data_IF_477690396793
#
_entry.id   IF_477690396793
#
_cell.length_a   1.000
_cell.length_b   1.000
_cell.length_c   1.000
_cell.angle_alpha   90.00
_cell.angle_beta   90.00
_cell.angle_gamma   90.00
#
_symmetry.space_group_name_H-M   'P 1'
#
loop_
_entity.id
_entity.type
_entity.pdbx_description
1 polymer ?
#
# COMPACT_ATOMS: atom_id res chain seq x y z
N UNK A 1 -5.25 -24.23 -2.31
CA UNK A 1 -4.94 -22.64 -2.26
C UNK A 1 -3.58 -22.62 -1.04
N UNK A 2 -2.63 -22.16 -1.87
CA UNK A 2 -1.39 -21.88 -0.85
C UNK A 2 -1.56 -21.73 0.41
N UNK A 3 -0.96 -22.60 1.29
CA UNK A 3 -0.42 -21.59 2.68
C UNK A 3 -0.56 -20.83 3.01
N UNK A 4 0.25 -20.10 1.95
CA UNK A 4 0.57 -18.65 2.20
C UNK A 4 -0.19 -17.38 1.94
N UNK A 5 -0.76 -17.26 0.67
CA UNK A 5 -2.18 -16.99 0.52
C UNK A 5 -2.93 -17.09 1.89
N UNK A 6 -3.31 -17.82 2.15
CA UNK A 6 -4.27 -17.94 3.40
C UNK A 6 -3.86 -17.38 4.87
N UNK A 7 -2.43 -17.04 4.66
CA UNK A 7 -2.04 -16.41 5.85
C UNK A 7 -1.83 -15.05 5.38
N UNK A 8 -1.70 -14.75 4.34
CA UNK A 8 -2.16 -13.32 3.82
C UNK A 8 -3.54 -12.71 4.08
N UNK A 9 -4.40 -13.77 3.56
CA UNK A 9 -6.04 -13.27 3.89
C UNK A 9 -6.13 -13.50 5.55
N UNK A 10 -5.64 -13.86 6.20
CA UNK A 10 -5.80 -14.00 7.29
C UNK A 10 -5.23 -13.06 8.32
N UNK A 11 -4.09 -12.58 7.42
CA UNK A 11 -4.01 -11.20 8.08
C UNK A 11 -4.46 -9.90 7.90
N UNK A 12 -5.16 -9.67 6.63
CA UNK A 12 -5.74 -8.52 6.12
C UNK A 12 -7.17 -8.44 7.04
N UNK A 13 -7.50 -9.84 7.80
CA UNK A 13 -9.13 -9.24 7.88
C UNK A 13 -8.70 -9.00 9.17
N UNK A 14 -8.11 -9.47 10.13
CA UNK A 14 -7.16 -8.90 11.41
C UNK A 14 -6.80 -7.17 11.01
N UNK A 15 -6.02 -6.88 10.12
CA UNK A 15 -5.83 -5.50 9.97
C UNK A 15 -7.32 -4.66 9.43
N UNK A 16 -7.77 -4.87 8.55
CA UNK A 16 -9.07 -3.78 8.11
C UNK A 16 -9.78 -4.94 7.94
N UNK A 17 -10.48 -5.80 8.87
CA UNK A 17 -11.82 -6.59 9.63
C UNK A 17 -12.53 -6.76 7.96
N UNK A 18 -14.01 -6.85 7.86
CA UNK A 18 -14.39 -7.33 6.78
C UNK A 18 -14.35 -6.63 5.48
N UNK A 19 -13.66 -5.30 5.60
CA UNK A 19 -13.81 -4.32 4.65
C UNK A 19 -12.25 -4.52 3.65
N UNK A 20 -12.43 -4.22 2.39
CA UNK A 20 -10.87 -3.92 1.70
C UNK A 20 -9.88 -5.38 1.63
N UNK A 21 -11.08 -6.26 2.15
CA UNK A 21 -10.16 -7.69 1.59
C UNK A 21 -9.57 -7.74 0.43
N UNK A 22 -8.71 -8.35 -0.30
CA UNK A 22 -8.16 -8.85 -1.38
C UNK A 22 -8.37 -10.44 -1.45
N UNK A 23 -9.08 -10.32 -2.38
CA UNK A 23 -9.26 -12.23 -3.28
C UNK A 23 -7.89 -13.13 -3.26
N UNK A 24 -7.75 -13.98 -3.60
CA UNK A 24 -7.20 -14.87 -3.04
C UNK A 24 -6.03 -14.64 -4.79
N UNK A 25 -6.99 -14.63 -5.55
CA UNK A 25 -6.34 -14.26 -7.26
C UNK A 25 -5.37 -12.79 -7.19
N UNK A 26 -5.92 -11.62 -6.53
CA UNK A 26 -5.31 -10.71 -6.70
C UNK A 26 -3.97 -10.77 -5.68
N UNK A 27 -4.19 -11.57 -4.24
CA UNK A 27 -2.54 -11.74 -3.57
C UNK A 27 -1.72 -12.76 -4.48
N UNK A 28 -1.86 -13.52 -5.47
CA UNK A 28 -1.26 -14.17 -6.66
C UNK A 28 -0.40 -13.65 -7.21
N UNK A 29 -0.92 -12.34 -7.43
CA UNK A 29 -0.17 -11.07 -8.47
C UNK A 29 0.61 -10.10 -8.00
N UNK A 30 0.27 -10.03 -6.41
CA UNK A 30 1.05 -9.12 -5.60
C UNK A 30 2.39 -9.69 -5.15
N UNK A 31 3.31 -9.11 -4.96
CA UNK A 31 4.55 -9.32 -4.46
C UNK A 31 4.49 -8.80 -3.04
N UNK A 32 3.98 -9.65 -2.04
CA UNK A 32 3.83 -9.57 -0.29
C UNK A 32 5.67 -9.96 0.78
N UNK A 33 5.41 -9.16 1.59
CA UNK A 33 6.50 -9.10 2.72
C UNK A 33 5.48 -8.93 4.00
N UNK A 34 6.40 -9.85 4.60
CA UNK A 34 6.26 -9.99 6.23
C UNK A 34 7.20 -9.05 6.78
N UNK A 35 6.86 -8.24 7.48
CA UNK A 35 7.72 -7.29 8.21
C UNK A 35 7.69 -8.51 9.73
N UNK A 36 8.94 -9.05 9.88
CA UNK A 36 9.14 -9.45 11.34
C UNK A 36 9.95 -8.31 12.59
N UNK A 37 9.80 -8.74 13.83
CA UNK A 37 10.53 -8.26 14.46
C UNK A 37 10.53 -9.56 15.71
N UNK A 38 11.90 -9.86 16.27
CA UNK A 38 11.88 -10.66 16.59
C UNK A 38 11.82 -12.27 16.16
N UNK A 39 11.58 -12.41 15.12
CA UNK A 39 10.97 -13.50 14.35
C UNK A 39 9.76 -13.54 14.26
N UNK A 40 8.60 -12.67 14.98
CA UNK A 40 6.82 -12.58 14.89
C UNK A 40 6.61 -11.96 14.13
N UNK A 41 5.63 -11.98 12.94
CA UNK A 41 5.04 -11.04 12.13
C UNK A 41 4.39 -10.33 12.90
N UNK A 42 4.44 -9.03 12.67
CA UNK A 42 3.77 -7.60 13.25
C UNK A 42 3.13 -6.72 11.93
N UNK A 43 3.43 -7.12 10.87
CA UNK A 43 2.93 -6.62 9.34
C UNK A 43 3.22 -6.80 8.48
N UNK A 44 2.38 -6.61 7.29
CA UNK A 44 2.53 -7.20 5.84
C UNK A 44 2.50 -5.57 4.81
N UNK A 45 3.03 -5.99 3.83
CA UNK A 45 2.67 -4.93 2.68
C UNK A 45 2.97 -5.85 1.27
N UNK A 46 2.39 -5.19 0.49
CA UNK A 46 2.09 -6.07 -0.88
C UNK A 46 2.79 -4.98 -1.96
N UNK A 47 3.11 -5.11 -3.07
CA UNK A 47 3.57 -4.19 -4.28
C UNK A 47 2.77 -4.79 -5.26
N UNK A 48 2.17 -4.03 -6.13
CA UNK A 48 1.82 -4.98 -7.68
C UNK A 48 2.43 -4.46 -8.70
N UNK A 49 2.80 -5.64 -9.20
CA UNK A 49 3.71 -5.17 -10.99
C UNK A 49 3.38 -4.84 -12.06
N UNK A 50 2.45 -5.24 -12.38
CA UNK A 50 1.69 -5.51 -13.27
C UNK A 50 0.24 -4.81 -13.48
N UNK A 51 0.38 -3.14 -12.47
CA UNK A 51 -0.93 -2.38 -12.64
C UNK A 51 -1.10 -1.40 -13.93
N UNK A 52 -2.45 -1.65 -14.31
CA UNK A 52 -2.77 -0.51 -15.39
C UNK A 52 -3.80 0.24 -14.41
N UNK A 53 -3.22 1.53 -14.03
CA UNK A 53 -4.11 2.40 -13.38
C UNK A 53 -4.54 3.42 -14.39
N UNK A 54 -5.52 2.79 -14.91
CA UNK A 54 -6.31 3.82 -16.18
C UNK A 54 -7.00 4.65 -15.84
N UNK A 55 -7.69 4.33 -14.90
CA UNK A 55 -9.13 5.29 -14.87
C UNK A 55 -9.03 5.69 -13.06
N UNK A 56 -8.76 4.95 -12.20
CA UNK A 56 -8.89 5.48 -10.93
C UNK A 56 -7.20 5.74 -9.72
N UNK A 57 -6.82 5.65 -9.94
CA UNK A 57 -5.78 5.57 -9.26
C UNK A 57 -4.53 6.53 -9.53
N UNK A 58 -4.39 6.66 -11.18
CA UNK A 58 -3.24 7.70 -11.66
C UNK A 58 -3.89 8.57 -12.67
N UNK A 59 -4.06 9.92 -12.61
CA UNK A 59 -4.37 10.64 -13.33
C UNK A 59 -4.85 10.56 -15.08
N UNK A 60 -3.46 10.04 -15.37
CA UNK A 60 -3.20 10.24 -16.70
C UNK A 60 -3.79 8.80 -17.11
N UNK A 61 -3.90 7.75 -16.81
CA UNK A 61 -4.31 6.73 -17.14
C UNK A 61 -3.16 5.92 -17.76
N UNK A 62 -2.19 6.09 -17.50
CA UNK A 62 -0.61 5.74 -17.82
C UNK A 62 -0.40 4.00 -16.62
N UNK A 63 0.86 3.29 -17.37
CA UNK A 63 0.40 1.92 -16.75
C UNK A 63 1.89 2.37 -15.98
N UNK A 64 1.39 2.60 -14.45
CA UNK A 64 2.74 2.94 -13.87
C UNK A 64 4.07 2.63 -13.84
N UNK A 65 4.17 1.31 -13.89
CA UNK A 65 5.81 0.18 -14.13
C UNK A 65 6.09 0.56 -15.56
N UNK A 66 5.90 0.99 -16.57
CA UNK A 66 6.30 1.87 -17.70
C UNK A 66 6.56 2.80 -17.66
N UNK A 67 6.28 3.72 -16.15
CA UNK A 67 6.79 5.09 -16.21
C UNK A 67 8.07 4.94 -14.42
N UNK A 68 8.46 3.85 -14.44
CA UNK A 68 9.85 3.45 -13.61
C UNK A 68 8.39 3.78 -11.82
N UNK A 69 7.25 3.21 -11.77
CA UNK A 69 6.37 3.81 -10.78
C UNK A 69 5.88 2.08 -10.15
N UNK A 70 6.07 2.34 -8.37
CA UNK A 70 5.84 1.35 -7.73
C UNK A 70 4.59 1.54 -7.05
N UNK A 71 3.84 0.35 -7.35
CA UNK A 71 2.52 0.83 -6.48
C UNK A 71 2.24 0.10 -5.25
N UNK A 72 2.26 0.56 -4.45
CA UNK A 72 2.21 0.05 -2.82
C UNK A 72 0.47 -0.26 -2.99
N UNK A 73 0.13 -1.45 -2.89
CA UNK A 73 -1.68 -1.88 -3.15
C UNK A 73 -2.15 -2.06 -1.56
N UNK A 74 -1.17 -2.75 -0.35
CA UNK A 74 -1.84 -2.55 0.57
C UNK A 74 -0.43 -2.35 1.86
N UNK A 75 -0.62 -1.61 3.02
CA UNK A 75 -0.11 -1.99 4.23
C UNK A 75 -0.57 -1.87 5.37
N UNK A 76 -0.33 -3.21 6.53
CA UNK A 76 -0.99 -3.04 7.11
C UNK A 76 -0.17 -3.26 8.61
N UNK A 77 -0.52 -3.05 9.76
CA UNK A 77 0.18 -3.35 11.05
C UNK A 77 -0.69 -3.65 11.64
N UNK A 78 -0.16 -5.21 12.51
CA UNK A 78 -1.41 -6.29 13.32
C UNK A 78 -1.88 -5.07 14.30
N UNK A 79 -3.06 -4.89 14.76
CA UNK A 79 -3.65 -4.22 15.64
C UNK A 79 -3.28 -4.11 17.31
N UNK A 80 -2.40 -5.37 17.64
CA UNK A 80 -1.52 -5.43 18.95
C UNK A 80 -0.35 -4.73 18.71
N UNK A 81 0.18 -4.20 17.32
CA UNK A 81 1.47 -3.13 17.49
C UNK A 81 1.31 -2.26 16.49
N UNK A 82 0.08 -1.63 16.45
CA UNK A 82 0.03 -0.05 16.14
C UNK A 82 0.54 0.69 17.52
N UNK A 83 1.14 1.61 17.02
CA UNK A 83 1.11 2.66 17.51
C UNK A 83 2.86 2.90 18.34
N UNK A 84 3.37 1.88 18.00
CA UNK A 84 4.93 1.76 17.78
C UNK A 84 6.04 1.76 17.16
N UNK A 85 5.63 2.56 15.96
CA UNK A 85 6.44 3.38 15.55
C UNK A 85 6.88 2.08 13.93
N UNK A 86 6.14 1.18 14.20
CA UNK A 86 5.96 0.23 12.86
C UNK A 86 6.00 0.56 11.55
N UNK A 87 4.66 1.23 11.37
CA UNK A 87 4.54 1.67 10.62
C UNK A 87 5.37 2.62 9.46
N UNK A 88 5.99 3.51 10.67
CA UNK A 88 6.87 4.01 9.95
C UNK A 88 7.98 3.32 9.62
N UNK A 89 8.52 2.34 10.12
CA UNK A 89 9.63 1.37 9.71
C UNK A 89 9.45 0.72 8.37
N UNK A 90 8.10 0.56 8.70
CA UNK A 90 7.74 -0.11 6.72
C UNK A 90 7.49 0.97 5.71
N UNK A 91 7.09 2.01 6.24
CA UNK A 91 7.58 2.62 5.10
C UNK A 91 8.76 3.10 4.66
N UNK A 92 10.07 3.49 5.62
CA UNK A 92 11.01 3.73 5.06
C UNK A 92 11.63 2.19 4.52
N UNK A 93 11.27 0.81 4.86
CA UNK A 93 11.39 0.01 3.96
C UNK A 93 11.00 0.03 2.50
N UNK A 94 9.98 0.09 2.43
CA UNK A 94 9.32 0.32 1.22
C UNK A 94 9.88 1.70 0.22
N UNK A 95 10.34 2.44 1.08
CA UNK A 95 11.21 3.63 -0.27
C UNK A 95 12.52 2.91 -0.49
N UNK A 96 12.78 2.42 0.72
CA UNK A 96 14.36 2.00 0.30
C UNK A 96 14.03 0.96 -0.75
N UNK A 97 12.86 0.00 -0.57
CA UNK A 97 12.86 -1.00 -1.84
C UNK A 97 12.96 0.07 -2.84
N UNK A 98 12.27 0.58 -3.31
CA UNK A 98 11.74 1.24 -4.69
C UNK A 98 13.24 1.91 -5.14
N UNK A 99 13.64 2.58 -4.44
CA UNK A 99 14.84 3.08 -4.71
C UNK A 99 15.82 2.15 -5.10
N UNK A 100 16.46 0.86 -4.52
CA UNK A 100 17.11 0.09 -4.54
C UNK A 100 16.70 -0.91 -5.67
N UNK A 101 15.67 -0.68 -6.04
CA UNK A 101 15.14 -1.10 -7.65
C UNK A 101 14.76 -0.83 -8.82
N UNK A 102 15.41 0.66 -8.59
CA UNK A 102 15.50 1.66 -9.61
C UNK A 102 13.86 2.58 -9.86
N UNK A 103 13.09 2.15 -9.27
CA UNK A 103 11.84 2.72 -9.39
C UNK A 103 11.79 4.55 -9.51
N UNK A 104 11.69 5.15 -10.35
CA UNK A 104 11.53 6.67 -10.25
C UNK A 104 10.32 7.60 -9.04
N UNK A 105 9.32 6.22 -9.00
CA UNK A 105 8.03 7.34 -7.97
C UNK A 105 7.20 6.01 -7.65
N UNK A 106 6.99 6.19 -6.27
CA UNK A 106 5.86 5.24 -5.50
C UNK A 106 4.53 5.79 -5.36
N UNK A 107 3.13 5.47 -5.75
CA UNK A 107 2.13 5.76 -5.92
C UNK A 107 1.22 4.14 -4.86
N UNK A 108 0.25 5.09 -3.98
CA UNK A 108 -0.50 4.60 -3.26
C UNK A 108 -1.90 4.74 -3.04
N UNK A 109 -2.61 4.54 -2.44
CA UNK A 109 -3.88 4.97 -2.01
C UNK A 109 -4.38 4.19 -0.71
N UNK A 110 -5.15 5.39 -0.30
CA UNK A 110 -6.03 4.86 0.74
C UNK A 110 -7.45 5.72 1.20
N UNK A 111 -8.30 5.23 2.29
CA UNK A 111 -9.16 5.96 3.04
C UNK A 111 -9.44 6.85 2.98
N UNK A 112 -10.03 8.20 2.78
CA UNK A 112 -9.95 9.55 2.61
C UNK A 112 -10.12 9.54 4.73
N UNK A 113 -10.76 9.08 5.19
CA UNK A 113 -10.86 8.83 6.60
C UNK A 113 -10.01 8.25 7.26
N UNK A 114 -8.56 7.33 6.80
CA UNK A 114 -7.79 7.20 7.41
C UNK A 114 -6.18 8.10 7.68
N UNK A 115 -6.89 8.98 8.43
CA UNK A 115 -5.93 10.24 8.68
C UNK A 115 -4.65 9.93 9.17
N UNK A 116 -4.48 8.95 9.87
CA UNK A 116 -3.18 8.33 10.50
C UNK A 116 -2.36 8.09 9.08
N UNK A 117 -2.46 7.37 8.66
CA UNK A 117 -2.43 6.98 6.75
C UNK A 117 -1.66 8.19 5.81
N UNK A 118 -2.69 8.88 5.91
CA UNK A 118 -2.45 10.01 5.61
C UNK A 118 -1.47 11.31 5.82
N UNK A 119 -1.41 11.25 7.08
CA UNK A 119 -0.24 11.99 7.68
C UNK A 119 1.06 11.21 7.55
N UNK A 120 1.25 9.49 8.25
CA UNK A 120 2.37 9.08 7.58
C UNK A 120 3.04 9.07 6.52
N UNK A 121 2.18 9.04 5.28
CA UNK A 121 2.88 9.15 3.68
C UNK A 121 3.29 10.77 3.60
N UNK A 122 2.67 11.92 4.07
CA UNK A 122 2.58 13.30 3.92
C UNK A 122 4.13 13.47 4.81
N UNK A 123 4.71 12.98 6.21
CA UNK A 123 5.95 12.97 6.63
C UNK A 123 6.79 12.35 5.98
N UNK A 124 6.78 11.48 5.04
CA UNK A 124 7.29 11.18 4.12
C UNK A 124 7.81 11.89 2.62
N UNK A 125 7.25 13.00 2.33
CA UNK A 125 7.05 13.51 1.36
C UNK A 125 6.00 13.17 0.03
N UNK A 126 5.09 12.32 0.61
CA UNK A 126 4.14 11.76 -0.38
C UNK A 126 3.19 13.02 -0.37
N UNK A 127 2.79 13.46 -1.85
CA UNK A 127 1.79 14.12 -1.88
C UNK A 127 0.55 13.99 -2.54
N UNK A 128 -0.45 14.79 -2.07
CA UNK A 128 -1.83 13.72 -3.10
C UNK A 128 -1.66 14.19 -4.39
N UNK A 129 -2.21 13.86 -4.96
CA UNK A 129 -1.98 13.92 -6.51
C UNK A 129 -3.86 14.02 -7.19
N UNK A 130 -4.41 12.99 -5.97
CA UNK A 130 -5.96 13.10 -6.81
C UNK A 130 -6.93 12.49 -5.52
N UNK A 131 -8.03 12.49 -5.72
CA UNK A 131 -8.99 12.02 -4.61
C UNK A 131 -10.34 11.65 -5.33
N UNK A 132 -10.41 10.20 -5.34
CA UNK A 132 -11.49 9.75 -5.86
C UNK A 132 -13.12 9.54 -5.43
N UNK A 133 -13.91 10.28 -5.39
CA UNK A 133 -15.06 10.08 -4.42
C UNK A 133 -15.67 8.42 -4.94
N UNK A 134 -16.37 8.21 -3.60
CA UNK A 134 -17.17 6.70 -3.84
C UNK A 134 -15.84 5.82 -4.16
N UNK A 135 -14.91 5.86 -4.09
CA UNK A 135 -14.27 4.50 -4.54
C UNK A 135 -14.07 3.18 -4.10
N UNK A 136 -14.30 3.31 -2.83
CA UNK A 136 -14.71 2.37 -1.66
C UNK A 136 -16.62 2.14 -1.33
N UNK A 137 -17.33 0.83 -0.98
CA UNK A 137 -18.13 0.88 -0.94
C UNK A 137 -18.70 0.37 0.32
N UNK A 138 -17.84 -0.18 0.98
CA UNK A 138 -18.58 -0.69 2.63
C UNK A 138 -17.06 -0.70 3.56
N UNK A 139 -17.34 0.70 4.63
CA UNK A 139 -17.94 1.22 4.29
C UNK A 139 -17.87 2.79 3.14
N UNK A 140 -19.00 3.43 2.48
CA UNK A 140 -18.39 4.68 1.50
C UNK A 140 -17.43 5.19 1.90
N UNK A 141 -16.68 5.65 0.77
CA UNK A 141 -15.74 6.47 0.99
C UNK A 141 -14.93 7.29 -0.21
N UNK A 142 -14.50 8.11 0.16
CA UNK A 142 -13.03 8.40 -1.20
C UNK A 142 -11.65 7.99 -1.11
N UNK A 143 -11.06 7.57 -2.06
CA UNK A 143 -9.96 7.46 -1.66
C UNK A 143 -8.97 8.71 -1.91
N UNK A 144 -7.99 8.47 -1.25
CA UNK A 144 -6.77 9.32 -1.43
C UNK A 144 -5.54 8.80 -2.23
N UNK A 145 -5.14 9.54 -3.11
CA UNK A 145 -4.04 9.05 -4.15
C UNK A 145 -2.70 9.80 -3.90
N UNK A 146 -1.72 8.80 -3.45
CA UNK A 146 -0.34 9.65 -2.82
C UNK A 146 0.58 9.20 -3.29
N UNK A 147 1.65 10.10 -3.92
CA UNK A 147 2.62 10.04 -4.89
C UNK A 147 4.19 10.17 -3.91
N UNK A 148 5.07 9.60 -3.76
CA UNK A 148 6.49 10.32 -3.92
C UNK A 148 7.40 10.23 -5.07
N UNK A 149 7.97 11.07 -5.89
CA UNK A 149 8.71 11.30 -6.68
C UNK A 149 10.24 10.61 -5.71
N UNK A 150 10.80 9.64 -6.75
CA UNK A 150 12.27 9.48 -6.18
C UNK A 150 13.41 10.33 -6.51
N UNK A 151 12.93 11.38 -7.86
CA UNK A 151 13.90 11.20 -8.82
C UNK A 151 14.55 12.78 -7.49
N UNK A 152 16.11 12.44 -7.62
CA UNK A 152 16.76 13.11 -7.28
C UNK A 152 16.69 14.69 -7.96
N UNK A 153 16.65 16.02 -7.25
CA UNK A 153 16.40 17.36 -7.49
C UNK A 153 17.75 18.15 -7.88
#
# INVERSE_FOLDING_TARGET
MPAEIRNLQAFDRKVFGKSDLFPASYWRICESYWMLIDGVKVGCCAFEKHVDFRQDLHPDGRNPRREGCLYICTTGILPRFQGRGFGRLMKQWQIAYARHHGFKRIVTNTRKRNAAMIALNRKFHFRTIRTTPRYYSEPADATVVMELSLLEK
#
